data_IF_364926162882
#
_entry.id   IF_364926162882
#
_cell.length_a   1.000
_cell.length_b   1.000
_cell.length_c   1.000
_cell.angle_alpha   90.00
_cell.angle_beta   90.00
_cell.angle_gamma   90.00
#
_symmetry.space_group_name_H-M   'P 1'
#
loop_
_entity.id
_entity.type
_entity.pdbx_description
1 polymer ?
#
# COMPACT_ATOMS: atom_id res chain seq x y z
N UNK A 1 8.22 -41.15 9.95
CA UNK A 1 8.98 -40.08 8.88
C UNK A 1 7.84 -39.62 7.93
N UNK A 2 7.07 -40.66 6.96
CA UNK A 2 6.39 -40.41 5.94
C UNK A 2 5.45 -39.18 6.33
N UNK A 3 4.54 -39.12 7.55
CA UNK A 3 4.00 -38.37 7.97
C UNK A 3 4.13 -36.86 8.19
N UNK A 4 5.17 -36.74 8.66
CA UNK A 4 6.61 -35.61 9.38
C UNK A 4 6.73 -34.78 7.27
N UNK A 5 7.12 -35.48 6.56
CA UNK A 5 7.46 -35.27 5.42
C UNK A 5 6.28 -34.59 4.53
N UNK A 6 5.19 -34.80 5.29
CA UNK A 6 4.14 -34.13 4.30
C UNK A 6 3.42 -33.25 4.97
N UNK A 7 3.44 -33.29 6.38
CA UNK A 7 3.19 -32.04 6.79
C UNK A 7 4.32 -31.03 6.87
N UNK A 8 5.63 -31.05 6.66
CA UNK A 8 6.94 -30.00 5.98
C UNK A 8 6.11 -29.86 4.69
N UNK A 9 5.82 -30.18 3.86
CA UNK A 9 5.51 -29.89 2.47
C UNK A 9 4.59 -29.23 2.36
N UNK A 10 3.21 -29.59 3.14
CA UNK A 10 2.17 -28.75 3.17
C UNK A 10 2.00 -27.36 4.21
N UNK A 11 3.37 -27.21 5.07
CA UNK A 11 3.50 -25.96 5.71
C UNK A 11 3.84 -24.96 4.79
N UNK A 12 4.91 -25.19 4.11
CA UNK A 12 5.84 -24.76 2.97
C UNK A 12 4.76 -24.21 2.19
N UNK A 13 4.32 -25.16 1.36
CA UNK A 13 2.97 -24.53 0.13
C UNK A 13 1.96 -23.67 1.20
N UNK A 14 1.50 -23.59 2.20
CA UNK A 14 0.81 -22.56 2.98
C UNK A 14 1.81 -21.35 3.16
N UNK A 15 2.57 -21.93 4.04
CA UNK A 15 3.50 -20.05 3.80
C UNK A 15 3.98 -19.47 2.41
N UNK A 16 4.05 -20.07 1.41
CA UNK A 16 4.46 -19.23 -0.18
C UNK A 16 2.84 -19.05 -0.09
N UNK A 17 1.54 -19.23 -0.20
CA UNK A 17 0.56 -18.80 -0.56
C UNK A 17 0.08 -17.52 0.51
N UNK A 18 0.72 -17.67 1.26
CA UNK A 18 0.21 -16.68 2.43
C UNK A 18 1.57 -15.40 2.24
N UNK A 19 2.72 -15.15 1.90
CA UNK A 19 3.42 -14.77 1.68
C UNK A 19 2.93 -14.27 0.14
N UNK A 20 2.28 -14.13 -1.15
CA UNK A 20 1.75 -14.01 -2.35
C UNK A 20 0.34 -13.18 -1.78
N UNK A 21 -0.22 -13.59 -0.86
CA UNK A 21 -1.82 -13.10 -0.91
C UNK A 21 -1.03 -11.57 -0.37
N UNK A 22 -0.53 -11.76 0.89
CA UNK A 22 0.46 -10.57 1.65
C UNK A 22 1.10 -9.48 0.35
N UNK A 23 1.77 -10.44 -0.59
CA UNK A 23 2.22 -9.46 -1.75
C UNK A 23 1.10 -8.70 -2.53
N UNK A 24 0.48 -9.32 -2.80
CA UNK A 24 -0.83 -8.93 -4.14
C UNK A 24 -1.69 -8.14 -3.08
N UNK A 25 -2.11 -8.39 -1.73
CA UNK A 25 -3.15 -7.17 -1.16
C UNK A 25 -2.63 -5.97 -0.79
N UNK A 26 -1.74 -5.59 -1.46
CA UNK A 26 -1.72 -4.12 -2.34
C UNK A 26 -1.93 -3.07 -1.45
N UNK A 27 -2.23 -2.84 0.14
CA UNK A 27 -2.33 -1.79 0.84
C UNK A 27 -1.43 -1.45 1.42
N UNK A 28 -0.08 -1.94 1.26
CA UNK A 28 1.20 -1.86 2.27
C UNK A 28 1.69 -0.10 1.26
N UNK A 29 1.51 0.53 2.10
CA UNK A 29 1.97 2.09 1.35
C UNK A 29 3.45 2.34 1.39
N UNK A 30 4.28 2.37 0.76
CA UNK A 30 5.04 2.36 -0.05
C UNK A 30 5.22 4.30 0.40
N UNK A 31 7.25 4.37 0.84
CA UNK A 31 7.43 5.69 1.08
C UNK A 31 7.16 6.09 -0.22
N UNK A 32 6.16 6.69 -1.21
CA UNK A 32 5.81 7.02 -2.61
C UNK A 32 5.62 8.13 -2.89
N UNK A 33 6.51 8.73 -3.26
CA UNK A 33 6.06 10.34 -4.18
C UNK A 33 5.86 9.99 -5.51
N UNK A 34 4.70 11.11 -5.99
CA UNK A 34 4.90 12.07 -7.01
C UNK A 34 4.64 12.98 -7.53
N UNK A 35 5.78 13.47 -8.24
CA UNK A 35 5.38 15.25 -8.55
C UNK A 35 4.58 15.08 -9.59
N UNK A 36 3.79 16.45 -9.23
CA UNK A 36 2.19 16.86 -10.27
C UNK A 36 2.64 17.76 -11.10
N UNK A 37 3.30 19.03 -10.55
CA UNK A 37 4.25 20.20 -11.18
C UNK A 37 5.18 20.46 -10.04
N UNK A 38 6.00 21.55 -10.62
CA UNK A 38 7.31 22.22 -9.49
C UNK A 38 6.19 22.78 -8.25
N UNK A 39 5.21 22.65 -8.29
CA UNK A 39 4.06 23.85 -7.16
C UNK A 39 3.55 22.47 -6.08
N UNK A 40 3.43 20.87 -6.52
CA UNK A 40 2.55 20.05 -5.93
C UNK A 40 3.20 18.73 -6.35
N UNK A 41 3.22 17.64 -5.62
CA UNK A 41 3.22 16.59 -5.47
C UNK A 41 2.39 15.85 -4.49
N UNK A 42 2.24 14.17 -4.35
CA UNK A 42 1.83 13.43 -3.49
C UNK A 42 2.89 13.09 -3.14
N UNK A 43 2.36 12.35 -2.26
CA UNK A 43 2.88 11.61 -1.08
C UNK A 43 2.00 10.91 -0.15
N UNK A 44 2.87 9.06 0.65
CA UNK A 44 2.12 9.06 1.47
C UNK A 44 2.88 9.48 2.38
N UNK A 45 1.62 9.90 3.18
CA UNK A 45 2.03 10.09 4.95
C UNK A 45 2.55 9.05 5.64
N UNK A 46 2.40 9.37 7.14
CA UNK A 46 3.62 8.23 8.02
C UNK A 46 2.31 7.33 8.36
N UNK A 47 3.20 6.25 8.60
CA UNK A 47 2.74 4.90 9.36
C UNK A 47 1.60 5.08 10.65
N UNK A 48 0.17 4.04 11.14
CA UNK A 48 0.37 2.63 10.69
C UNK A 48 -0.61 2.97 9.22
N UNK A 49 -1.52 3.73 9.05
CA UNK A 49 -2.60 3.83 7.68
C UNK A 49 -2.02 4.25 6.96
N UNK A 50 -0.95 5.14 6.68
CA UNK A 50 -0.61 6.10 5.53
C UNK A 50 -1.05 6.67 4.81
N UNK A 51 -2.15 7.60 4.80
CA UNK A 51 -2.79 8.56 3.96
C UNK A 51 -2.11 8.79 3.01
N UNK A 52 -2.53 8.70 1.80
CA UNK A 52 -1.92 10.02 0.50
C UNK A 52 -2.68 11.42 1.00
N UNK A 53 -0.90 11.92 0.54
CA UNK A 53 -1.62 13.81 0.71
C UNK A 53 -0.99 14.17 -0.17
N UNK A 54 -1.61 14.91 -0.87
CA UNK A 54 -1.05 16.53 -1.91
C UNK A 54 -0.76 17.53 -1.01
N UNK A 55 0.88 17.67 -1.23
CA UNK A 55 1.08 18.70 -0.68
C UNK A 55 1.85 19.85 -1.33
N UNK A 56 2.35 21.32 -1.33
CA UNK A 56 2.78 22.16 -1.67
C UNK A 56 4.16 22.16 -1.43
N UNK A 57 4.92 21.78 -2.85
CA UNK A 57 6.51 21.99 -2.70
C UNK A 57 7.09 23.51 -2.78
N UNK A 58 6.31 24.42 -2.60
CA UNK A 58 6.82 25.77 -2.93
C UNK A 58 5.47 26.44 -2.14
N UNK A 59 6.02 26.82 -0.38
CA UNK A 59 5.12 27.80 0.19
C UNK A 59 4.98 27.22 1.86
N UNK A 60 3.84 27.69 1.91
CA UNK A 60 3.56 27.17 3.28
C UNK A 60 3.24 25.60 3.61
N UNK A 61 4.03 24.89 4.07
CA UNK A 61 3.75 23.26 3.91
C UNK A 61 2.44 22.24 3.99
N UNK A 62 1.61 23.23 3.67
CA UNK A 62 0.04 22.65 3.67
C UNK A 62 -0.50 21.62 2.89
N UNK A 63 -0.31 20.19 3.50
CA UNK A 63 -0.93 19.09 3.17
C UNK A 63 -2.00 18.50 3.27
N UNK A 64 -3.04 18.26 1.85
CA UNK A 64 -4.23 17.70 2.63
C UNK A 64 -4.17 16.31 2.12
N UNK A 65 -5.07 15.74 2.96
CA UNK A 65 -5.40 14.39 2.81
C UNK A 65 -6.10 13.75 1.73
N UNK A 66 -6.15 13.04 0.94
CA UNK A 66 -6.30 12.78 0.03
C UNK A 66 -7.01 11.48 -0.61
N UNK A 67 -8.09 11.10 -0.31
CA UNK A 67 -9.27 9.44 -0.69
C UNK A 67 -9.02 8.72 -1.66
N UNK A 68 -9.38 9.76 -2.86
CA UNK A 68 -9.65 9.23 -4.22
C UNK A 68 -8.79 10.46 -5.38
N UNK A 69 -8.70 9.94 -6.40
CA UNK A 69 -7.58 10.29 -7.41
C UNK A 69 -7.89 9.82 -8.53
N UNK A 70 -8.61 10.68 -9.53
CA UNK A 70 -8.38 10.68 -10.89
C UNK A 70 -7.46 11.16 -11.61
N UNK A 71 -7.11 10.62 -12.88
CA UNK A 71 -5.88 11.54 -14.22
C UNK A 71 -6.61 11.35 -15.48
N UNK A 72 -7.41 12.74 -15.39
CA UNK A 72 -8.14 13.00 -16.19
C UNK A 72 -7.43 13.99 -17.42
N UNK A 73 -7.96 13.16 -18.82
CA UNK A 73 -7.81 13.88 -20.06
C UNK A 73 -5.74 13.95 -19.99
N UNK A 74 -4.99 12.79 -19.00
CA UNK A 74 -3.78 13.25 -18.94
C UNK A 74 -3.11 15.07 -18.79
N UNK A 75 -4.47 16.13 -18.41
CA UNK A 75 -3.64 17.37 -18.27
C UNK A 75 -4.09 17.58 -16.92
N UNK A 76 -5.01 17.15 -16.43
CA UNK A 76 -5.66 17.06 -14.40
C UNK A 76 -5.33 15.82 -13.55
N UNK A 77 -4.72 16.27 -12.51
CA UNK A 77 -4.92 15.18 -11.80
C UNK A 77 -5.96 15.78 -11.27
N UNK A 78 -7.36 14.89 -10.63
CA UNK A 78 -8.16 15.33 -9.96
C UNK A 78 -8.47 14.15 -8.69
N UNK A 79 -8.58 15.03 -7.50
CA UNK A 79 -8.92 14.20 -6.44
C UNK A 79 -10.05 14.80 -5.41
N UNK A 80 -10.96 13.89 -4.27
CA UNK A 80 -11.50 13.99 -3.58
C UNK A 80 -10.91 13.88 -2.05
N UNK A 81 -11.03 14.68 -1.27
CA UNK A 81 -9.85 15.05 -0.16
C UNK A 81 -11.15 14.59 1.11
N UNK A 82 -10.39 14.42 2.16
CA UNK A 82 -10.98 13.45 3.50
C UNK A 82 -12.26 14.81 4.41
N UNK A 83 -12.63 15.59 3.36
CA UNK A 83 -13.57 16.36 4.25
C UNK A 83 -14.98 16.32 3.04
N UNK A 84 -14.79 15.62 2.05
CA UNK A 84 -16.04 15.28 1.08
C UNK A 84 -15.72 16.55 -0.48
N UNK A 85 -14.79 17.33 0.26
CA UNK A 85 -14.25 18.57 -1.09
C UNK A 85 -13.56 17.60 -2.25
N UNK A 86 -13.45 18.73 -3.39
CA UNK A 86 -12.52 18.03 -4.41
C UNK A 86 -11.78 19.30 -4.68
N UNK A 87 -11.09 18.47 -5.73
CA UNK A 87 -9.78 19.79 -6.43
C UNK A 87 -9.43 19.28 -7.83
N UNK A 88 -8.80 20.48 -8.56
CA UNK A 88 -8.09 20.07 -9.61
C UNK A 88 -7.03 20.28 -9.60
N UNK A 89 -5.52 19.67 -10.12
CA UNK A 89 -4.10 20.48 -10.51
C UNK A 89 -4.18 20.23 -12.23
N UNK A 90 -3.77 21.24 -12.81
CA UNK A 90 -3.14 20.58 -14.12
C UNK A 90 -1.50 20.60 -13.99
N UNK A 91 -1.03 19.42 -14.85
CA UNK A 91 -0.02 19.34 -14.38
C UNK A 91 1.15 20.30 -15.52
N UNK A 92 0.37 21.19 -16.47
CA UNK A 92 1.53 22.09 -17.18
C UNK A 92 1.57 23.10 -16.67
N UNK A 93 -0.04 23.99 -16.30
CA UNK A 93 -0.53 25.06 -15.74
C UNK A 93 -0.74 25.69 -14.32
N UNK A 94 0.61 25.76 -14.06
CA UNK A 94 0.46 26.30 -12.23
C UNK A 94 -1.01 27.07 -12.29
N UNK A 95 -1.17 27.93 -12.96
CA UNK A 95 -2.38 29.02 -12.08
C UNK A 95 -4.02 27.96 -12.63
N UNK A 96 -3.92 26.81 -13.12
CA UNK A 96 -5.09 25.85 -13.61
C UNK A 96 -5.56 25.35 -12.22
N UNK A 97 -5.23 25.79 -11.55
CA UNK A 97 -5.64 24.81 -9.82
C UNK A 97 -6.96 25.51 -8.77
N UNK A 98 -7.82 24.11 -8.62
CA UNK A 98 -8.63 24.92 -7.15
C UNK A 98 -9.18 23.66 -6.26
N UNK A 99 -9.13 24.36 -5.12
CA UNK A 99 -9.28 23.44 -4.03
C UNK A 99 -10.97 23.69 -3.38
N UNK A 100 -10.95 23.06 -2.84
CA UNK A 100 -12.39 23.13 -1.65
C UNK A 100 -13.76 23.15 -2.57
N UNK A 101 -13.75 22.23 -4.06
CA UNK A 101 -14.83 21.90 -4.69
C UNK A 101 -16.03 21.34 -4.43
N UNK A 102 -17.26 21.43 -4.75
CA UNK A 102 -18.59 20.37 -4.96
C UNK A 102 -18.24 19.14 -6.06
N UNK A 103 -18.43 17.87 -5.81
CA UNK A 103 -19.00 17.10 -6.57
C UNK A 103 -19.28 17.67 -8.09
N UNK A 104 -20.39 18.56 -8.06
CA UNK A 104 -21.14 19.10 -8.90
C UNK A 104 -20.20 19.90 -9.51
N UNK A 105 -19.59 21.28 -8.73
CA UNK A 105 -18.73 22.27 -9.54
C UNK A 105 -17.62 21.61 -10.18
N UNK A 106 -16.84 20.47 -9.99
CA UNK A 106 -15.89 19.42 -10.62
C UNK A 106 -16.50 19.02 -11.62
N UNK A 107 -17.83 18.37 -11.87
CA UNK A 107 -18.62 17.33 -12.86
C UNK A 107 -19.11 18.38 -13.89
N UNK A 108 -19.50 20.19 -13.67
CA UNK A 108 -19.46 20.82 -14.62
C UNK A 108 -18.10 21.37 -14.96
N UNK A 109 -16.96 21.55 -14.38
CA UNK A 109 -15.65 22.12 -15.41
C UNK A 109 -15.47 20.92 -16.30
N UNK A 110 -15.40 19.71 -15.87
CA UNK A 110 -15.29 18.54 -16.89
C UNK A 110 -15.82 18.27 -17.80
N UNK A 111 -16.95 18.81 -17.48
CA UNK A 111 -18.52 18.25 -18.02
C UNK A 111 -18.52 17.01 -18.83
N UNK A 112 -18.18 16.40 -17.49
CA UNK A 112 -18.45 14.80 -17.45
C UNK A 112 -18.53 14.23 -15.72
N UNK A 113 -19.19 13.11 -15.43
CA UNK A 113 -18.80 11.92 -14.54
C UNK A 113 -17.04 11.71 -14.37
N UNK A 114 -16.59 12.17 -13.02
CA UNK A 114 -15.35 11.97 -12.64
C UNK A 114 -14.92 10.11 -11.90
N UNK A 115 -14.61 9.85 -12.68
CA UNK A 115 -14.48 8.20 -12.59
C UNK A 115 -13.16 7.98 -11.21
N UNK A 116 -13.32 8.26 -10.28
CA UNK A 116 -12.13 8.13 -9.03
C UNK A 116 -11.64 6.75 -8.69
N UNK A 117 -10.27 6.73 -8.09
CA UNK A 117 -9.72 5.31 -7.75
C UNK A 117 -9.36 5.95 -6.26
N UNK A 118 -9.29 4.83 -5.27
CA UNK A 118 -8.19 5.08 -4.53
C UNK A 118 -7.27 5.36 -4.16
N UNK A 119 -6.62 7.00 -3.68
CA UNK A 119 -5.48 7.32 -3.45
C UNK A 119 -4.47 6.18 -3.70
N UNK A 120 -4.43 5.65 -2.55
CA UNK A 120 -3.36 4.39 -2.23
C UNK A 120 -3.06 4.29 -3.22
N UNK A 121 -3.93 3.38 -3.83
CA UNK A 121 -3.80 2.64 -5.24
C UNK A 121 -2.87 3.16 -6.47
N UNK A 122 -3.72 4.61 -6.91
CA UNK A 122 -2.91 5.45 -7.82
C UNK A 122 -1.63 5.85 -7.75
N UNK A 123 -1.08 6.11 -6.19
CA UNK A 123 0.33 6.62 -6.15
C UNK A 123 1.61 4.90 -5.95
N UNK A 124 0.82 3.93 -5.58
CA UNK A 124 1.43 2.99 -5.61
C UNK A 124 1.74 2.52 -7.41
N UNK A 125 0.72 3.15 -8.15
CA UNK A 125 0.91 2.41 -9.70
C UNK A 125 1.73 3.33 -10.23
N UNK A 126 1.99 4.89 -10.26
CA UNK A 126 2.49 5.92 -10.54
C UNK A 126 3.59 6.70 -9.93
N UNK A 127 3.94 6.32 -8.77
CA UNK A 127 4.55 7.08 -7.84
C UNK A 127 6.31 6.18 -8.04
N UNK A 128 6.87 6.94 -7.97
CA UNK A 128 8.51 6.69 -7.43
C UNK A 128 8.14 6.11 -6.11
N UNK A 129 9.07 4.94 -5.98
CA UNK A 129 9.35 4.43 -4.39
C UNK A 129 10.98 4.62 -3.89
N UNK A 130 10.82 5.62 -2.92
CA UNK A 130 11.85 6.28 -1.77
C UNK A 130 12.90 4.54 -1.85
N UNK A 131 11.74 3.65 -0.97
CA UNK A 131 12.61 2.71 -0.22
C UNK A 131 11.30 1.85 -0.09
N UNK A 132 11.91 0.07 -0.81
CA UNK A 132 11.41 -0.85 -0.44
C UNK A 132 11.39 -1.53 0.59
N UNK A 133 10.77 -0.99 1.58
CA UNK A 133 10.62 -0.98 2.82
C UNK A 133 9.42 -2.99 3.05
N UNK A 134 8.60 -2.82 1.85
CA UNK A 134 7.76 -3.92 1.31
C UNK A 134 9.14 -5.37 1.59
N UNK A 135 10.18 -5.45 0.90
CA UNK A 135 11.25 -6.51 0.35
C UNK A 135 12.06 -6.81 2.04
N UNK A 136 11.69 -5.62 2.53
CA UNK A 136 12.36 -6.15 4.33
C UNK A 136 11.73 -6.17 5.03
N UNK A 137 10.00 -5.85 5.22
CA UNK A 137 9.57 -6.21 5.86
C UNK A 137 8.70 -7.79 5.49
N UNK A 138 8.74 -7.98 4.24
CA UNK A 138 8.22 -9.53 3.80
C UNK A 138 9.33 -10.06 4.37
N UNK A 139 10.73 -9.88 3.50
CA UNK A 139 11.92 -11.10 4.32
C UNK A 139 11.85 -10.78 5.88
N UNK A 140 11.87 -10.03 6.77
CA UNK A 140 11.32 -9.99 8.02
C UNK A 140 10.11 -11.12 8.61
N UNK A 141 9.42 -10.69 8.01
CA UNK A 141 7.93 -11.87 8.25
C UNK A 141 8.16 -13.26 8.11
N UNK A 142 9.23 -13.42 6.50
CA UNK A 142 9.35 -14.92 6.01
C UNK A 142 10.70 -14.94 6.91
N UNK A 143 12.14 -14.62 7.43
CA UNK A 143 12.51 -14.82 8.34
C UNK A 143 12.55 -15.11 9.83
N UNK A 144 11.16 -14.54 10.35
CA UNK A 144 10.28 -14.84 11.71
C UNK A 144 9.68 -15.66 11.06
N UNK A 145 8.73 -16.36 10.11
CA UNK A 145 8.73 -17.68 10.21
C UNK A 145 9.08 -18.67 9.97
N UNK A 146 10.66 -18.63 9.17
CA UNK A 146 11.20 -19.81 9.13
C UNK A 146 12.52 -19.93 10.48
N UNK A 147 11.96 -18.92 11.25
CA UNK A 147 13.12 -19.31 12.32
C UNK A 147 12.14 -20.18 13.13
N UNK A 148 10.71 -19.28 13.35
CA UNK A 148 10.18 -20.13 14.23
C UNK A 148 9.41 -21.51 14.07
N UNK A 149 9.17 -21.44 12.67
CA UNK A 149 8.94 -22.93 12.37
C UNK A 149 9.93 -24.73 13.06
N UNK A 150 10.91 -24.35 13.12
CA UNK A 150 11.77 -25.60 13.39
C UNK A 150 11.58 -26.15 15.01
N UNK A 151 11.55 -24.17 15.84
CA UNK A 151 10.72 -24.57 17.53
C UNK A 151 9.90 -25.56 17.48
N UNK A 152 8.48 -24.52 16.53
CA UNK A 152 7.66 -25.64 16.66
C UNK A 152 7.43 -27.09 16.16
N UNK A 153 8.40 -27.45 15.50
CA UNK A 153 8.34 -28.56 14.86
C UNK A 153 9.22 -29.18 16.16
N UNK A 154 10.07 -29.25 16.46
CA UNK A 154 10.64 -29.32 17.57
C UNK A 154 9.67 -29.72 18.91
N UNK A 155 8.89 -28.69 19.13
CA UNK A 155 7.58 -29.02 20.55
C UNK A 155 7.34 -29.47 19.34
N UNK A 156 6.59 -29.88 18.41
CA UNK A 156 5.24 -30.95 18.32
C UNK A 156 6.10 -32.45 18.53
N UNK A 157 7.48 -32.54 17.96
CA UNK A 157 8.42 -33.50 18.34
C UNK A 157 8.62 -33.82 19.19
N UNK A 158 8.27 -32.93 20.87
CA UNK A 158 8.92 -33.77 22.17
C UNK A 158 7.59 -33.78 22.85
N UNK A 159 6.55 -32.89 21.87
CA UNK A 159 4.92 -33.50 22.90
C UNK A 159 4.29 -34.49 22.08
N UNK A 160 4.51 -35.19 20.92
CA UNK A 160 3.83 -35.99 20.17
C UNK A 160 4.78 -37.53 20.40
N UNK A 161 6.19 -37.11 20.54
CA UNK A 161 6.86 -38.23 20.97
C UNK A 161 7.04 -38.32 22.96
N UNK A 162 6.05 -38.84 22.99
CA UNK A 162 6.25 -39.12 24.98
C UNK A 162 7.54 -39.76 24.89
N UNK A 163 8.18 -40.04 25.82
CA UNK A 163 9.75 -41.23 26.14
C UNK A 163 8.98 -42.20 26.19
N UNK A 164 7.55 -43.04 26.12
CA UNK A 164 6.94 -44.30 25.91
C UNK A 164 7.84 -44.73 25.12
N UNK A 165 8.20 -44.38 23.67
CA UNK A 165 8.75 -44.98 22.29
C UNK A 165 10.44 -45.53 22.51
N UNK A 166 10.68 -45.17 23.24
CA UNK A 166 12.16 -45.99 23.51
C UNK A 166 12.42 -47.23 24.47
N UNK A 167 11.05 -47.93 24.58
CA UNK A 167 11.20 -49.51 24.74
C UNK A 167 11.31 -50.15 23.84
N UNK A 168 12.27 -50.21 23.17
CA UNK A 168 12.90 -51.83 22.87
C UNK A 168 14.24 -52.25 23.70
#
# INVERSE_FOLDING_TARGET
MKKFEIFVKLFVVLLVIFCFESYFKGEIIQKTSMDINEYYYLESGPSPFYSVNICESKGNLDCFVVEEISNQNKDYLIGKMGNNQYFYINYSDNNKKKFNLTKEEIEKIFSQKIKLEKSKKYINKYGKDEFNIFDEMLAAKFIKTLLFTPIILMLIKFKIYPKSWNKE
#
